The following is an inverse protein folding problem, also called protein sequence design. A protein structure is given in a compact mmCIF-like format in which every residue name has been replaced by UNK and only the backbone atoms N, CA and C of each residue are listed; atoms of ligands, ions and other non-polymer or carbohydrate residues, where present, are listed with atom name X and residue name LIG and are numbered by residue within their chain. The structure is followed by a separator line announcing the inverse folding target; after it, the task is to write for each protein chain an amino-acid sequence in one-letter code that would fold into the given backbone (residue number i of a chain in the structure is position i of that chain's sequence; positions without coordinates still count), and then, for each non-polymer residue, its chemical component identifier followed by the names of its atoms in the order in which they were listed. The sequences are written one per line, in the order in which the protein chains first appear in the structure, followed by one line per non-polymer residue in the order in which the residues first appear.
data_IF_064170165468
#
_entry.id   IF_064170165468
#
_cell.length_a   1.000
_cell.length_b   1.000
_cell.length_c   1.000
_cell.angle_alpha   90.00
_cell.angle_beta   90.00
_cell.angle_gamma   90.00
#
_symmetry.space_group_name_H-M   'P 1'
#
loop_
_entity.id
_entity.type
_entity.pdbx_description
1 polymer ?
#
# COMPACT_ATOMS: atom_id res chain seq x y z
N UNK A 1 20.30 -14.74 -35.30
CA UNK A 1 19.53 -14.78 -34.10
C UNK A 1 19.50 -15.82 -33.24
N UNK A 2 20.20 -15.71 -32.25
CA UNK A 2 19.33 -17.20 -31.45
C UNK A 2 17.83 -16.21 -30.80
N UNK A 3 17.13 -17.31 -31.36
CA UNK A 3 15.93 -17.23 -30.44
C UNK A 3 15.83 -17.95 -28.90
N UNK A 4 16.02 -17.14 -28.25
CA UNK A 4 15.31 -17.57 -26.88
C UNK A 4 14.32 -18.39 -26.45
N UNK A 5 14.31 -19.13 -26.14
CA UNK A 5 13.18 -20.13 -26.26
C UNK A 5 12.65 -19.70 -24.35
N UNK A 6 10.90 -19.61 -24.20
CA UNK A 6 11.06 -19.84 -22.66
C UNK A 6 11.45 -20.55 -21.64
N UNK A 7 12.12 -21.98 -22.21
CA UNK A 7 12.64 -22.80 -20.85
C UNK A 7 14.56 -21.82 -20.93
N UNK A 8 14.77 -20.84 -21.85
CA UNK A 8 16.21 -20.70 -21.32
C UNK A 8 15.50 -19.48 -20.90
N UNK A 9 15.00 -19.10 -20.74
CA UNK A 9 14.44 -17.75 -20.05
C UNK A 9 13.84 -18.63 -18.78
N UNK A 10 13.03 -19.34 -18.58
CA UNK A 10 12.77 -20.05 -17.19
C UNK A 10 14.12 -20.41 -15.98
N UNK A 11 15.14 -20.42 -17.11
CA UNK A 11 16.44 -21.10 -16.37
C UNK A 11 17.67 -20.10 -15.77
N UNK A 12 16.83 -18.82 -16.91
CA UNK A 12 18.53 -18.37 -16.73
C UNK A 12 17.78 -17.27 -15.74
N UNK A 13 18.83 -17.32 -14.16
CA UNK A 13 18.88 -16.35 -13.06
C UNK A 13 19.18 -14.85 -13.58
N UNK A 14 19.80 -14.29 -14.41
CA UNK A 14 20.34 -12.97 -14.46
C UNK A 14 18.78 -12.57 -14.69
N UNK A 15 17.53 -13.34 -15.93
CA UNK A 15 16.59 -13.17 -16.10
C UNK A 15 15.57 -12.56 -14.79
N UNK A 16 15.24 -13.77 -14.26
CA UNK A 16 14.57 -13.92 -12.69
C UNK A 16 15.03 -12.50 -12.34
N UNK A 17 16.51 -12.57 -11.77
CA UNK A 17 17.17 -11.40 -10.92
C UNK A 17 16.57 -9.81 -11.44
N UNK A 18 16.18 -9.84 -12.76
CA UNK A 18 15.67 -8.47 -13.46
C UNK A 18 14.36 -8.68 -13.69
N UNK A 19 13.57 -9.35 -13.43
CA UNK A 19 12.24 -9.18 -13.34
C UNK A 19 11.84 -9.05 -11.84
N UNK A 20 12.32 -9.77 -10.93
CA UNK A 20 12.04 -9.21 -9.51
C UNK A 20 12.65 -7.87 -9.28
N UNK A 21 13.52 -7.33 -9.87
CA UNK A 21 14.14 -5.91 -9.51
C UNK A 21 13.00 -4.72 -10.29
N UNK A 22 12.37 -5.43 -11.81
CA UNK A 22 11.70 -4.79 -12.31
C UNK A 22 9.94 -4.29 -11.33
N UNK A 23 10.04 -5.53 -10.97
CA UNK A 23 8.49 -5.97 -9.99
C UNK A 23 8.83 -4.98 -8.78
N UNK A 24 9.59 -4.73 -7.94
CA UNK A 24 10.06 -4.59 -6.99
C UNK A 24 9.96 -2.81 -7.12
N UNK A 25 11.04 -2.38 -7.99
CA UNK A 25 10.74 -1.12 -8.60
C UNK A 25 9.28 -0.47 -8.89
N UNK A 26 8.24 -1.16 -9.58
CA UNK A 26 7.13 -0.83 -9.70
C UNK A 26 6.23 -0.95 -8.50
N UNK A 27 6.25 -1.93 -7.83
CA UNK A 27 5.35 -1.73 -6.20
C UNK A 27 6.01 -0.69 -5.92
N UNK A 28 7.43 -0.26 -5.67
CA UNK A 28 7.31 1.21 -5.00
C UNK A 28 6.81 2.06 -5.47
N UNK A 29 7.25 2.40 -6.68
CA UNK A 29 6.58 3.75 -7.39
C UNK A 29 4.93 3.60 -7.52
N UNK A 30 4.33 2.66 -7.57
CA UNK A 30 2.63 2.56 -7.12
C UNK A 30 2.52 3.08 -5.93
N UNK A 31 3.26 1.99 -4.59
CA UNK A 31 3.25 2.40 -3.30
C UNK A 31 3.27 4.10 -3.20
N UNK A 32 4.15 4.50 -3.45
CA UNK A 32 4.35 6.04 -3.20
C UNK A 32 3.61 7.08 -4.33
N UNK A 33 2.97 6.29 -5.01
CA UNK A 33 1.86 6.83 -5.76
C UNK A 33 0.20 7.12 -4.99
N UNK A 34 0.48 5.90 -4.54
CA UNK A 34 -1.19 5.40 -3.66
C UNK A 34 -1.09 6.01 -2.40
N UNK A 35 0.16 5.90 -1.89
CA UNK A 35 0.44 6.58 -0.19
C UNK A 35 -0.04 7.62 0.10
N UNK A 36 -0.55 8.93 -0.38
CA UNK A 36 -1.03 9.84 -0.35
C UNK A 36 -2.43 9.97 -0.04
N UNK A 37 -3.16 8.73 -0.81
CA UNK A 37 -4.69 8.63 -0.65
C UNK A 37 -4.54 7.36 0.49
N UNK A 38 -3.71 6.65 1.21
CA UNK A 38 -3.54 5.59 2.21
C UNK A 38 -3.91 6.66 3.52
N UNK A 39 -2.76 7.52 3.43
CA UNK A 39 -2.39 8.40 4.39
C UNK A 39 -3.32 9.30 4.72
N UNK A 40 -4.46 9.70 4.17
CA UNK A 40 -5.87 10.87 3.92
C UNK A 40 -6.42 9.75 4.43
N UNK A 41 -6.67 8.04 4.01
CA UNK A 41 -7.57 7.51 5.01
C UNK A 41 -7.46 7.13 6.27
N UNK A 42 -6.36 6.61 6.55
CA UNK A 42 -5.73 6.67 7.93
C UNK A 42 -5.88 7.59 9.14
N UNK A 43 -5.60 8.87 8.21
CA UNK A 43 -6.30 10.20 9.27
C UNK A 43 -7.57 10.13 9.43
N UNK A 44 -8.34 10.06 8.37
CA UNK A 44 -9.69 10.33 8.80
C UNK A 44 -10.68 9.71 9.82
N UNK A 45 -9.86 8.20 9.88
CA UNK A 45 -10.21 6.97 10.77
C UNK A 45 -10.15 7.62 11.79
N UNK A 46 -8.78 8.21 12.41
CA UNK A 46 -8.57 8.94 13.63
C UNK A 46 -9.41 10.08 13.94
N UNK A 47 -9.13 10.58 13.05
CA UNK A 47 -10.19 11.56 13.86
C UNK A 47 -11.64 11.57 13.75
N UNK A 48 -12.63 10.29 13.19
CA UNK A 48 -13.66 9.60 13.62
C UNK A 48 -14.06 9.16 14.95
N UNK A 49 -12.98 8.93 15.68
CA UNK A 49 -13.02 8.05 17.01
C UNK A 49 -12.47 8.72 17.54
N UNK A 50 -11.95 9.83 17.84
CA UNK A 50 -11.86 11.38 18.66
C UNK A 50 -13.39 11.61 18.72
N UNK A 51 -13.91 12.25 17.66
CA UNK A 51 -15.12 12.70 17.53
C UNK A 51 -16.35 11.85 18.23
N UNK A 52 -15.96 10.55 18.00
CA UNK A 52 -16.86 10.21 18.61
C UNK A 52 -16.91 9.71 20.32
N UNK A 53 -15.61 9.66 20.72
CA UNK A 53 -14.94 9.62 22.39
C UNK A 53 -15.85 11.28 23.24
N UNK A 54 -15.52 12.48 22.12
CA UNK A 54 -15.97 13.88 22.74
C UNK A 54 -17.77 13.37 22.59
N UNK A 55 -18.59 12.74 21.61
CA UNK A 55 -19.89 12.77 21.22
C UNK A 55 -20.25 11.90 22.77
N UNK A 56 -19.83 10.66 22.85
CA UNK A 56 -19.98 10.24 24.42
C UNK A 56 -20.04 11.04 25.58
N UNK A 57 -18.39 11.45 25.77
CA UNK A 57 -18.69 12.40 27.05
C UNK A 57 -19.47 13.60 27.43
N UNK A 58 -20.02 13.72 25.79
CA UNK A 58 -21.11 14.76 26.02
C UNK A 58 -22.02 14.36 26.28
N UNK A 59 -22.61 12.95 26.10
CA UNK A 59 -24.09 12.53 26.14
C UNK A 59 -24.04 12.21 27.95
N UNK A 60 -22.75 11.95 28.01
CA UNK A 60 -22.87 11.74 29.32
C UNK A 60 -22.85 12.44 30.38
N UNK A 61 -22.05 13.96 30.00
CA UNK A 61 -22.15 14.90 30.78
C UNK A 61 -24.00 15.57 30.86
N UNK A 62 -24.93 15.08 29.64
CA UNK A 62 -26.10 15.83 29.63
C UNK A 62 -27.34 15.00 30.39
N UNK A 63 -26.73 13.81 30.63
CA UNK A 63 -27.40 12.59 31.21
C UNK A 63 -27.26 12.13 32.68
N UNK A 64 -26.42 12.39 33.28
CA UNK A 64 -26.42 12.74 34.78
C UNK A 64 -26.69 14.06 35.29
#
# INVERSE_FOLDING_TARGET
MEHETFWTLFTDVAHWEFELFLIFLFDVLVGILVWPRVRKFLLHHKSDDERIVELERRVEELSG
#
